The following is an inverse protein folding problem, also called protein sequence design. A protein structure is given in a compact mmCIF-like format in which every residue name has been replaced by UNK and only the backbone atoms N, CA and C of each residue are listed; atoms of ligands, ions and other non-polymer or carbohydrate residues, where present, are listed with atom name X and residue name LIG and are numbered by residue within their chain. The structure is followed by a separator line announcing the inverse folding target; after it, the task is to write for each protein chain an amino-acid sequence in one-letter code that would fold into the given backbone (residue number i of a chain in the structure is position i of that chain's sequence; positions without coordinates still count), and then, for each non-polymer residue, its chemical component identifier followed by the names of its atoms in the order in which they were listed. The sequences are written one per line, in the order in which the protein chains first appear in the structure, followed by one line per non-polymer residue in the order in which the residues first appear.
data_IF_824766377515
#
_entry.id   IF_824766377515
#
_cell.length_a   1.000
_cell.length_b   1.000
_cell.length_c   1.000
_cell.angle_alpha   90.00
_cell.angle_beta   90.00
_cell.angle_gamma   90.00
#
_symmetry.space_group_name_H-M   'P 1'
#
loop_
_entity.id
_entity.type
_entity.pdbx_description
1 polymer ?
#
# COMPACT_ATOMS: atom_id res chain seq x y z
N UNK A 1 -54.25 50.73 24.85
CA UNK A 1 -53.00 50.68 24.06
C UNK A 1 -52.20 49.63 24.77
N UNK A 2 -52.21 48.89 23.15
CA UNK A 2 -51.37 47.37 23.65
C UNK A 2 -49.83 47.19 22.87
N UNK A 3 -49.18 47.12 23.18
CA UNK A 3 -47.84 46.83 22.91
C UNK A 3 -47.37 45.22 22.27
N UNK A 4 -47.71 45.04 21.35
CA UNK A 4 -47.17 43.69 20.43
C UNK A 4 -45.68 43.65 20.64
N UNK A 5 -45.33 42.41 21.57
CA UNK A 5 -44.08 42.36 21.47
C UNK A 5 -43.84 40.95 20.06
N UNK A 6 -42.78 41.32 19.03
CA UNK A 6 -42.58 40.40 18.18
C UNK A 6 -41.41 39.38 18.79
N UNK A 7 -41.27 38.07 19.04
CA UNK A 7 -40.47 37.47 19.51
C UNK A 7 -39.72 36.86 17.95
N UNK A 8 -38.45 37.36 17.73
CA UNK A 8 -38.03 36.95 16.37
C UNK A 8 -36.84 35.62 16.60
N UNK A 9 -37.60 34.24 16.67
CA UNK A 9 -37.13 33.08 16.36
C UNK A 9 -36.05 33.14 15.69
N UNK A 10 -34.26 33.15 16.18
CA UNK A 10 -32.80 33.54 15.89
C UNK A 10 -32.81 31.48 15.50
N UNK A 11 -32.91 31.05 14.02
CA UNK A 11 -32.90 29.28 13.86
C UNK A 11 -31.23 29.52 13.85
N UNK A 12 -30.27 29.41 14.38
CA UNK A 12 -29.10 28.76 14.74
C UNK A 12 -29.13 27.53 13.60
N UNK A 13 -28.84 28.01 12.14
CA UNK A 13 -27.67 26.78 11.59
C UNK A 13 -26.55 26.24 12.59
N UNK A 14 -26.37 24.96 13.19
CA UNK A 14 -25.32 24.49 13.30
C UNK A 14 -24.88 23.81 12.37
N UNK A 15 -23.73 24.49 11.42
CA UNK A 15 -22.93 24.21 10.99
C UNK A 15 -22.13 22.63 11.47
N UNK A 16 -22.48 21.41 11.47
CA UNK A 16 -21.92 20.22 12.09
C UNK A 16 -20.72 20.37 10.38
N UNK A 17 -19.36 20.40 11.24
CA UNK A 17 -18.37 20.22 10.70
C UNK A 17 -17.84 18.75 10.19
N UNK A 18 -18.38 18.40 9.09
CA UNK A 18 -18.00 17.01 9.02
C UNK A 18 -16.55 16.72 8.93
N UNK A 19 -15.94 16.28 9.96
CA UNK A 19 -14.11 15.89 10.23
C UNK A 19 -14.29 14.53 9.08
N UNK A 20 -13.89 14.78 7.59
CA UNK A 20 -13.37 13.71 6.65
C UNK A 20 -12.12 13.11 7.71
N UNK A 21 -12.22 11.75 7.77
CA UNK A 21 -11.40 11.06 8.20
C UNK A 21 -10.58 10.61 7.22
N UNK A 22 -9.21 10.71 7.76
CA UNK A 22 -8.12 10.81 6.73
C UNK A 22 -8.09 9.54 5.90
N UNK A 23 -8.48 9.20 5.02
CA UNK A 23 -8.84 7.78 3.92
C UNK A 23 -7.12 7.25 3.83
N UNK A 24 -7.16 5.54 4.59
CA UNK A 24 -5.78 5.16 3.55
C UNK A 24 -5.56 5.42 2.77
N UNK A 25 -4.18 5.44 2.70
CA UNK A 25 -3.56 6.01 1.80
C UNK A 25 -1.93 4.72 0.96
N UNK A 26 -1.91 4.39 0.12
CA UNK A 26 -0.62 3.78 -0.47
C UNK A 26 0.50 4.53 -0.19
N UNK A 27 1.61 4.08 0.18
CA UNK A 27 3.06 5.13 0.68
C UNK A 27 3.90 4.53 -0.47
N UNK A 28 3.67 3.37 -0.60
CA UNK A 28 4.69 2.46 -1.69
C UNK A 28 3.69 1.31 -2.22
N UNK A 29 4.55 0.43 -2.39
CA UNK A 29 3.55 -1.27 -3.11
C UNK A 29 3.24 -2.12 -1.87
N UNK A 30 3.92 -1.84 -0.81
CA UNK A 30 3.42 -2.82 0.37
C UNK A 30 3.46 -2.33 1.78
N UNK A 31 3.21 -0.76 1.64
CA UNK A 31 2.93 -0.19 2.72
C UNK A 31 1.78 0.71 2.29
N UNK A 32 1.04 1.25 3.76
CA UNK A 32 -0.20 2.24 4.00
C UNK A 32 0.29 2.97 4.81
N UNK A 33 -0.48 4.01 4.99
CA UNK A 33 -0.75 5.20 5.51
C UNK A 33 -2.08 5.26 5.92
N UNK A 34 -2.39 5.43 7.32
CA UNK A 34 -3.75 6.08 8.16
C UNK A 34 -3.55 7.03 9.19
N UNK A 35 -3.21 8.31 8.94
CA UNK A 35 -2.92 9.43 8.90
C UNK A 35 -1.22 9.30 9.62
N UNK A 36 -1.16 9.26 10.68
CA UNK A 36 0.29 8.87 11.21
C UNK A 36 0.82 8.04 11.55
N UNK A 37 -0.30 6.53 11.53
CA UNK A 37 -0.23 5.17 11.66
C UNK A 37 0.44 4.62 10.36
N UNK A 38 1.32 3.92 10.43
CA UNK A 38 2.22 3.48 8.79
C UNK A 38 2.13 1.80 9.14
N UNK A 39 1.54 1.28 8.16
CA UNK A 39 1.31 -0.25 7.95
C UNK A 39 1.97 -0.76 6.99
N UNK A 40 2.63 -1.86 7.28
CA UNK A 40 3.50 -2.54 6.41
C UNK A 40 2.80 -3.64 6.21
N UNK A 41 2.51 -4.28 4.78
CA UNK A 41 1.84 -5.45 4.27
C UNK A 41 2.80 -6.45 4.52
N UNK A 42 2.01 -7.48 5.71
CA UNK A 42 3.25 -8.82 6.42
C UNK A 42 3.04 -9.85 5.27
N UNK A 43 4.02 -10.07 5.11
CA UNK A 43 4.30 -11.82 4.26
C UNK A 43 4.56 -11.31 2.98
N UNK A 44 4.95 -9.65 2.40
CA UNK A 44 5.31 -9.69 0.72
C UNK A 44 6.16 -8.66 1.17
N UNK A 45 6.91 -8.59 -0.27
CA UNK A 45 7.88 -7.53 -0.46
C UNK A 45 7.46 -7.03 -1.84
N UNK A 46 7.65 -5.91 -1.85
CA UNK A 46 6.91 -4.95 -3.43
C UNK A 46 8.26 -4.38 -3.53
N UNK A 47 8.72 -4.26 -5.15
CA UNK A 47 9.59 -2.87 -5.48
C UNK A 47 9.41 -2.03 -4.72
N UNK A 48 10.62 -0.99 -4.50
CA UNK A 48 10.71 0.36 -4.01
C UNK A 48 10.23 1.24 -4.89
N UNK A 49 9.75 2.38 -4.46
CA UNK A 49 9.21 3.33 -5.42
C UNK A 49 9.82 3.02 -6.61
N UNK A 50 11.06 3.90 -6.59
CA UNK A 50 11.74 4.31 -7.55
C UNK A 50 12.76 2.89 -8.04
N UNK A 51 12.32 1.79 -7.84
CA UNK A 51 13.06 0.47 -8.83
C UNK A 51 12.35 0.71 -9.75
N UNK A 52 13.50 0.56 -10.69
CA UNK A 52 12.96 -0.18 -12.18
C UNK A 52 13.31 -1.82 -12.73
N UNK A 53 12.50 -2.20 -13.68
CA UNK A 53 12.41 -3.46 -14.02
C UNK A 53 12.64 -3.91 -15.23
N UNK A 54 13.28 -4.67 -16.36
CA UNK A 54 12.94 -4.76 -17.55
C UNK A 54 11.44 -5.41 -17.76
N UNK A 55 11.20 -5.20 -19.14
CA UNK A 55 9.59 -6.09 -19.17
C UNK A 55 10.14 -7.19 -20.59
N UNK A 56 9.46 -8.25 -21.05
CA UNK A 56 9.59 -9.84 -21.50
C UNK A 56 10.41 -8.93 -22.70
N UNK A 57 10.58 -7.69 -23.18
CA UNK A 57 11.42 -8.08 -24.46
C UNK A 57 12.46 -6.95 -24.45
N UNK A 58 12.98 -7.07 -22.82
CA UNK A 58 14.19 -6.31 -22.20
C UNK A 58 14.41 -4.88 -22.08
N UNK A 59 12.55 -4.30 -22.22
CA UNK A 59 12.42 -2.48 -22.25
C UNK A 59 12.52 -2.61 -20.68
N UNK A 60 13.46 -1.46 -20.49
CA UNK A 60 13.00 -0.70 -18.51
C UNK A 60 11.69 -0.09 -18.44
N UNK A 61 11.12 -0.51 -17.08
CA UNK A 61 9.90 0.24 -16.86
C UNK A 61 10.16 0.54 -15.25
N UNK A 62 9.33 1.53 -14.83
CA UNK A 62 9.12 1.41 -13.11
C UNK A 62 7.99 0.95 -12.39
N UNK A 63 8.83 0.12 -12.25
CA UNK A 63 8.39 -1.40 -11.20
C UNK A 63 7.57 -0.97 -9.77
N UNK A 64 8.45 -0.70 -9.27
CA UNK A 64 8.15 0.43 -7.91
C UNK A 64 6.88 0.81 -8.36
N UNK A 65 7.06 2.11 -8.94
CA UNK A 65 5.80 3.16 -9.59
C UNK A 65 4.19 2.02 -9.73
N UNK A 66 4.17 0.85 -10.63
CA UNK A 66 3.38 0.10 -11.34
C UNK A 66 3.16 -0.58 -9.89
N UNK A 67 3.78 -1.07 -8.44
CA UNK A 67 3.55 -1.90 -7.87
C UNK A 67 2.44 -0.62 -6.62
N UNK A 68 2.99 0.43 -6.50
CA UNK A 68 2.27 1.31 -6.03
C UNK A 68 0.48 2.08 -6.17
N UNK A 69 0.58 1.81 -7.66
CA UNK A 69 -0.43 2.78 -8.39
C UNK A 69 -1.70 1.55 -8.25
N UNK A 70 -1.19 -0.07 -8.34
CA UNK A 70 -2.13 -1.10 -7.95
C UNK A 70 -2.38 -1.31 -6.63
N UNK A 71 -1.56 -0.77 -6.02
CA UNK A 71 -2.07 -1.25 -4.31
C UNK A 71 -2.95 0.35 -3.89
N UNK A 72 -2.64 1.56 -4.86
CA UNK A 72 -3.55 2.51 -4.49
C UNK A 72 -4.97 2.15 -5.57
N UNK A 73 -4.88 1.61 -6.38
CA UNK A 73 -6.08 1.72 -7.22
C UNK A 73 -7.11 0.30 -6.16
N UNK A 74 -6.39 -1.35 -5.65
CA UNK A 74 -7.07 -1.40 -4.72
C UNK A 74 -7.65 -0.76 -3.53
N UNK A 75 -6.97 0.51 -2.83
CA UNK A 75 -7.45 0.90 -1.39
C UNK A 75 -8.22 2.04 -1.52
N UNK A 76 -8.26 2.56 -2.61
CA UNK A 76 -8.38 4.47 -2.99
C UNK A 76 -10.15 4.31 -2.63
N UNK A 77 -10.33 5.43 -1.78
CA UNK A 77 -11.64 5.16 -1.41
C UNK A 77 -12.35 4.12 -0.45
N UNK A 78 -11.80 3.31 -0.09
CA UNK A 78 -12.21 1.97 1.21
C UNK A 78 -11.33 2.31 2.18
N UNK A 79 -11.92 1.82 3.25
CA UNK A 79 -11.60 2.10 4.13
C UNK A 79 -10.95 0.10 4.47
N UNK A 80 -9.71 -0.09 4.51
CA UNK A 80 -9.32 -1.79 4.93
C UNK A 80 -9.65 -2.08 6.60
N UNK A 81 -9.90 -3.23 6.27
CA UNK A 81 -9.86 -3.89 7.98
C UNK A 81 -8.34 -4.36 7.84
N UNK A 82 -7.70 -3.80 8.57
CA UNK A 82 -6.59 -4.08 9.04
C UNK A 82 -5.84 -4.99 9.98
N UNK A 83 -5.81 -6.22 10.17
CA UNK A 83 -5.52 -7.34 11.44
C UNK A 83 -3.79 -7.40 11.58
N UNK A 84 -3.24 -6.54 12.80
CA UNK A 84 -2.04 -6.75 13.00
C UNK A 84 -1.33 -6.80 13.90
N UNK A 85 -0.67 -7.60 14.30
CA UNK A 85 0.21 -8.79 14.93
C UNK A 85 1.05 -8.40 15.88
N UNK A 86 2.43 -7.36 15.08
CA UNK A 86 3.46 -7.10 15.55
C UNK A 86 3.74 -5.81 14.89
N UNK A 87 4.66 -5.53 15.51
CA UNK A 87 5.26 -4.28 14.83
C UNK A 87 7.47 -4.09 14.36
N UNK A 88 7.33 -3.41 13.03
CA UNK A 88 8.64 -3.79 12.75
C UNK A 88 10.00 -2.93 13.78
N UNK A 89 11.37 -3.09 13.17
CA UNK A 89 11.95 -1.85 14.20
C UNK A 89 11.86 -0.37 13.93
N UNK A 90 10.74 -0.30 13.21
CA UNK A 90 10.89 1.09 12.58
C UNK A 90 9.21 1.84 13.12
N UNK A 91 8.67 0.95 13.74
CA UNK A 91 7.52 1.21 14.40
C UNK A 91 6.46 1.21 13.59
N UNK A 92 6.23 0.68 12.05
CA UNK A 92 5.19 0.41 11.90
C UNK A 92 4.50 -0.63 11.84
N UNK A 93 2.99 -1.00 12.06
CA UNK A 93 2.28 -1.93 12.15
C UNK A 93 2.78 -3.31 10.87
N UNK A 94 2.81 -4.39 11.37
CA UNK A 94 2.70 -5.11 10.35
C UNK A 94 1.43 -6.03 10.23
N UNK A 95 0.74 -6.15 9.21
CA UNK A 95 -0.19 -6.29 9.66
C UNK A 95 -1.14 -7.41 8.20
N UNK A 96 -1.89 -8.05 7.82
CA UNK A 96 -2.55 -8.58 6.77
C UNK A 96 -3.99 -7.66 6.40
N UNK A 97 -4.12 -6.66 5.46
CA UNK A 97 -5.12 -5.67 5.43
C UNK A 97 -6.49 -6.25 3.90
N UNK A 98 -8.02 -6.01 4.60
CA UNK A 98 -8.77 -6.37 3.76
C UNK A 98 -9.91 -5.30 3.39
N UNK A 99 -10.24 -5.29 2.10
CA UNK A 99 -11.41 -4.97 1.36
C UNK A 99 -12.62 -5.73 1.26
N UNK A 100 -13.47 -5.76 2.42
CA UNK A 100 -14.20 -6.79 2.72
C UNK A 100 -13.61 -8.48 2.28
N UNK A 101 -13.69 -9.26 1.64
CA UNK A 101 -13.00 -10.85 2.19
C UNK A 101 -11.68 -10.55 1.13
N UNK A 102 -11.59 -9.67 0.48
CA UNK A 102 -10.50 -9.58 -0.52
C UNK A 102 -9.29 -8.88 0.15
N UNK A 103 -8.35 -9.88 0.26
CA UNK A 103 -7.01 -10.22 1.26
C UNK A 103 -6.33 -8.81 0.72
N UNK A 104 -5.75 -7.70 0.66
CA UNK A 104 -4.70 -7.03 -0.12
C UNK A 104 -3.24 -7.00 -0.35
N UNK A 105 -2.71 -7.84 0.82
CA UNK A 105 -1.09 -8.87 1.04
C UNK A 105 -1.49 -9.87 -0.40
N UNK A 106 -2.73 -10.71 -0.27
CA UNK A 106 -2.82 -11.68 -1.74
C UNK A 106 -2.69 -11.24 -2.61
N UNK A 107 -4.11 -10.08 -3.05
CA UNK A 107 -3.60 -9.80 -4.25
C UNK A 107 -2.42 -8.61 -4.86
N UNK A 108 -1.83 -8.44 -3.90
CA UNK A 108 -0.53 -7.88 -4.72
C UNK A 108 0.49 -8.73 -5.22
N UNK A 109 0.58 -9.97 -4.53
CA UNK A 109 1.36 -11.43 -5.12
C UNK A 109 0.47 -11.69 -5.80
N UNK A 110 -0.69 -12.24 -6.11
CA UNK A 110 -1.46 -12.83 -7.31
C UNK A 110 -1.57 -12.00 -8.28
N UNK A 111 -1.41 -10.70 -8.53
CA UNK A 111 -1.21 -9.61 -9.64
C UNK A 111 -0.09 -9.69 -10.07
N UNK A 112 1.44 -10.05 -9.50
CA UNK A 112 2.84 -10.02 -9.12
C UNK A 112 3.01 -9.12 -9.24
N UNK A 113 2.60 -8.48 -8.09
CA UNK A 113 3.45 -6.67 -7.81
C UNK A 113 4.27 -6.56 -6.70
N UNK A 114 3.93 -8.18 -6.13
CA UNK A 114 5.14 -8.22 -4.75
C UNK A 114 5.41 -9.91 -4.77
N UNK A 115 6.26 -9.40 -4.07
CA UNK A 115 7.05 -10.98 -3.73
C UNK A 115 6.64 -11.57 -2.49
N UNK A 116 7.03 -12.97 -1.85
CA UNK A 116 6.62 -13.80 -1.21
C UNK A 116 7.80 -12.97 0.31
N UNK A 117 7.43 -12.83 0.97
CA UNK A 117 8.97 -12.20 2.25
C UNK A 117 8.61 -12.79 3.36
N UNK A 118 9.49 -13.33 3.85
CA UNK A 118 9.58 -14.06 5.43
C UNK A 118 8.23 -14.85 5.55
N UNK A 119 7.95 -15.75 4.53
CA UNK A 119 6.37 -16.12 4.96
C UNK A 119 6.08 -17.00 3.69
N UNK A 120 5.75 -18.21 4.12
CA UNK A 120 4.54 -19.32 2.53
C UNK A 120 3.11 -19.19 3.01
N UNK A 121 2.24 -18.37 3.24
CA UNK A 121 1.03 -18.43 3.37
C UNK A 121 0.93 -17.95 1.73
N UNK A 122 1.55 -16.99 0.73
CA UNK A 122 0.90 -17.13 -0.53
C UNK A 122 1.68 -17.67 -1.62
N UNK A 123 2.00 -19.09 -1.48
CA UNK A 123 2.73 -19.15 -2.48
C UNK A 123 2.12 -19.84 -3.47
N UNK A 124 0.78 -20.19 -3.21
CA UNK A 124 -0.06 -20.86 -4.30
C UNK A 124 -0.18 -19.71 -5.60
N UNK A 125 -0.26 -17.97 -4.78
CA UNK A 125 -0.55 -16.94 -5.65
C UNK A 125 0.84 -16.32 -6.22
N UNK A 126 1.59 -16.65 -5.74
CA UNK A 126 3.18 -16.67 -6.11
C UNK A 126 3.62 -17.29 -7.49
N UNK A 127 3.24 -19.12 -6.98
CA UNK A 127 3.52 -19.85 -8.27
C UNK A 127 2.46 -19.51 -9.61
N UNK A 128 1.44 -19.06 -9.09
CA UNK A 128 0.31 -18.61 -10.28
C UNK A 128 1.06 -17.44 -11.39
N UNK A 129 1.31 -16.63 -10.52
CA UNK A 129 1.89 -15.30 -11.02
C UNK A 129 3.07 -15.20 -11.53
N UNK A 130 3.92 -16.42 -11.23
CA UNK A 130 4.91 -16.76 -12.30
C UNK A 130 4.56 -17.57 -13.27
N UNK A 131 3.96 -18.45 -13.50
CA UNK A 131 3.30 -19.15 -14.43
C UNK A 131 2.81 -18.21 -15.37
N UNK A 132 2.46 -17.61 -14.97
CA UNK A 132 1.21 -16.44 -15.87
C UNK A 132 1.86 -15.33 -16.62
N UNK A 133 3.10 -14.96 -15.99
CA UNK A 133 3.88 -14.04 -16.01
C UNK A 133 3.55 -12.68 -15.92
N UNK A 134 2.77 -12.56 -14.81
CA UNK A 134 2.23 -10.88 -14.28
C UNK A 134 3.14 -10.39 -13.33
N UNK A 135 2.78 -8.96 -13.80
CA UNK A 135 3.29 -7.97 -13.33
C UNK A 135 4.95 -8.10 -13.19
N UNK A 136 6.01 -8.15 -12.05
CA UNK A 136 7.30 -8.66 -11.84
C UNK A 136 7.87 -9.93 -13.06
N UNK A 137 6.54 -10.36 -12.83
CA UNK A 137 7.65 -11.65 -13.34
C UNK A 137 7.36 -11.87 -15.13
N UNK A 138 6.83 -10.86 -15.58
CA UNK A 138 7.06 -10.38 -17.36
C UNK A 138 8.29 -10.12 -17.85
N UNK A 139 9.17 -10.39 -17.24
CA UNK A 139 10.47 -9.89 -17.26
C UNK A 139 11.51 -10.44 -16.10
N UNK A 140 12.78 -9.19 -16.38
CA UNK A 140 13.89 -9.44 -15.66
C UNK A 140 13.18 -8.55 -14.42
N UNK A 141 13.49 -8.90 -13.02
CA UNK A 141 13.75 -8.05 -11.81
C UNK A 141 14.59 -8.37 -10.81
N UNK A 142 15.16 -7.22 -9.93
CA UNK A 142 15.83 -7.21 -8.82
C UNK A 142 14.96 -7.56 -8.05
N UNK A 143 14.90 -8.89 -7.14
CA UNK A 143 14.16 -8.77 -5.63
C UNK A 143 14.19 -7.92 -4.50
N UNK A 144 13.04 -7.15 -4.29
CA UNK A 144 13.15 -5.67 -3.33
C UNK A 144 14.09 -5.76 -2.42
N UNK A 145 14.39 -6.94 -1.43
CA UNK A 145 14.91 -7.07 -0.24
C UNK A 145 16.69 -7.02 -1.04
N UNK A 146 16.67 -7.48 -2.11
CA UNK A 146 18.11 -7.47 -2.52
C UNK A 146 18.45 -5.97 -3.00
N UNK A 147 17.58 -4.82 -4.22
CA UNK A 147 17.87 -3.85 -4.00
C UNK A 147 17.98 -2.78 -3.34
N UNK A 148 17.17 -2.59 -2.07
CA UNK A 148 17.47 -2.29 -0.94
C UNK A 148 18.93 -2.24 -0.43
N UNK A 149 19.34 -3.65 -0.02
CA UNK A 149 21.12 -3.80 0.17
C UNK A 149 21.64 -2.96 -0.51
N UNK A 150 21.82 -3.34 -2.19
CA UNK A 150 22.61 -3.12 -2.83
C UNK A 150 22.59 -1.39 -3.04
N UNK A 151 21.40 -0.77 -3.02
CA UNK A 151 21.38 0.66 -2.80
C UNK A 151 21.86 1.43 -1.27
N UNK A 152 21.99 0.40 -0.24
CA UNK A 152 22.53 1.31 1.29
C UNK A 152 23.86 0.57 0.31
N UNK A 153 24.28 -0.29 0.10
CA UNK A 153 26.12 -0.51 0.20
C UNK A 153 26.41 0.75 -1.07
N UNK A 154 25.90 1.25 -2.29
CA UNK A 154 26.09 2.19 -2.90
C UNK A 154 26.55 3.68 -2.01
N UNK A 155 25.25 4.13 -1.44
CA UNK A 155 25.17 4.81 -0.54
C UNK A 155 26.32 5.19 0.46
N UNK A 156 26.92 4.23 1.10
CA UNK A 156 27.94 3.83 1.86
C UNK A 156 29.08 4.12 1.37
N UNK A 157 29.43 3.58 -0.50
CA UNK A 157 30.48 3.72 -1.29
C UNK A 157 31.06 2.30 -1.08
N UNK A 158 30.58 1.54 -0.55
CA UNK A 158 31.06 0.33 -0.66
C UNK A 158 31.08 -0.66 -2.45
N UNK A 159 30.44 -0.03 -2.89
CA UNK A 159 30.18 -0.65 -4.32
C UNK A 159 29.85 0.60 -5.23
N UNK A 160 30.38 0.32 -6.41
CA UNK A 160 30.36 1.33 -7.58
C UNK A 160 28.67 1.10 -8.63
#
# INVERSE_FOLDING_TARGET
MMRRIKIILGCGLMLTAFEAAAAIQAVDGDSLADGDTRIRLEGIDAPEFMQNCEDANGREYACGQAAYDYLQQLSAGKEPDCRCEDKDKYGRLLCECFIGEMSLNRQMIAAGWAVQYRSERFNAEEDRAMAEKKGLWQGKFMRPALHRVLERLRMEGKIR
#
